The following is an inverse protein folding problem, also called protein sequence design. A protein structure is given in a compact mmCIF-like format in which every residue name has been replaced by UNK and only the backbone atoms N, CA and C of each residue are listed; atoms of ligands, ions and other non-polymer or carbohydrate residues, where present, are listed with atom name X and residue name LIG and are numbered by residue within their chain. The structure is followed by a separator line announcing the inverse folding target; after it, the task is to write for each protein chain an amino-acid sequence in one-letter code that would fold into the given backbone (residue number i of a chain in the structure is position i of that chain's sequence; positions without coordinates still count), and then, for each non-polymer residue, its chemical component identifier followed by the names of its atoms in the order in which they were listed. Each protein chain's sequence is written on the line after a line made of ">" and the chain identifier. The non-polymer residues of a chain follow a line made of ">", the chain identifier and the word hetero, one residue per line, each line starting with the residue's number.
data_IF_929630397124
#
_entry.id   IF_929630397124
#
_cell.length_a   1.000
_cell.length_b   1.000
_cell.length_c   1.000
_cell.angle_alpha   90.00
_cell.angle_beta   90.00
_cell.angle_gamma   90.00
#
_symmetry.space_group_name_H-M   'P 1'
#
loop_
_entity.id
_entity.type
_entity.pdbx_description
1 polymer ?
#
# COMPACT_ATOMS: atom_id res chain seq x y z
N UNK A 1 -2.01 -50.69 -34.68
CA UNK A 1 -2.34 -49.09 -34.65
C UNK A 1 -2.69 -48.55 -34.06
N UNK A 2 -4.20 -49.43 -33.43
CA UNK A 2 -4.90 -48.82 -32.37
C UNK A 2 -3.75 -48.48 -30.85
N UNK A 3 -3.08 -49.60 -30.71
CA UNK A 3 -2.44 -49.89 -29.81
C UNK A 3 -0.85 -49.15 -29.77
N UNK A 4 -0.75 -48.22 -30.63
CA UNK A 4 0.35 -47.30 -31.10
C UNK A 4 -0.11 -45.82 -30.56
N UNK A 5 -1.66 -45.85 -31.05
CA UNK A 5 -2.15 -44.76 -31.09
C UNK A 5 -2.72 -44.20 -29.64
N UNK A 6 -3.31 -45.26 -28.90
CA UNK A 6 -3.43 -45.06 -27.52
C UNK A 6 -2.39 -45.08 -26.65
N UNK A 7 -0.89 -45.40 -26.96
CA UNK A 7 0.13 -45.37 -26.25
C UNK A 7 0.51 -43.95 -26.51
N UNK A 8 0.77 -43.00 -27.69
CA UNK A 8 1.25 -41.96 -27.80
C UNK A 8 -0.10 -40.62 -27.27
N UNK A 9 -1.77 -41.18 -27.22
CA UNK A 9 -2.42 -40.35 -26.58
C UNK A 9 -2.43 -40.42 -25.06
N UNK A 10 -1.63 -41.56 -24.53
CA UNK A 10 -1.46 -41.76 -22.89
C UNK A 10 -0.37 -40.59 -22.75
N UNK A 11 0.79 -40.75 -23.14
CA UNK A 11 2.26 -40.08 -23.24
C UNK A 11 2.16 -38.84 -23.13
N UNK A 12 1.02 -38.59 -24.07
CA UNK A 12 0.78 -36.71 -24.51
C UNK A 12 -0.27 -36.81 -23.16
N UNK A 13 -0.88 -37.19 -22.55
CA UNK A 13 -1.78 -36.51 -21.36
C UNK A 13 -0.71 -36.66 -20.54
N UNK A 14 0.08 -37.67 -20.04
CA UNK A 14 0.92 -37.45 -18.71
C UNK A 14 1.73 -36.45 -18.71
N UNK A 15 2.65 -36.28 -20.59
CA UNK A 15 3.39 -34.84 -20.70
C UNK A 15 2.65 -33.66 -20.46
N UNK A 16 1.40 -33.56 -20.63
CA UNK A 16 0.79 -32.11 -20.40
C UNK A 16 0.20 -32.02 -18.70
N UNK A 17 -0.21 -33.67 -17.52
CA UNK A 17 -0.57 -33.44 -16.68
C UNK A 17 1.06 -33.14 -15.78
N UNK A 18 2.00 -33.32 -16.32
CA UNK A 18 3.41 -33.48 -15.57
C UNK A 18 3.67 -31.37 -16.00
N UNK A 19 3.63 -31.05 -17.32
CA UNK A 19 3.47 -29.76 -17.67
C UNK A 19 2.93 -28.60 -16.60
N UNK A 20 1.60 -29.10 -16.72
CA UNK A 20 0.80 -28.35 -15.40
C UNK A 20 1.14 -28.39 -14.10
N UNK A 21 1.33 -29.24 -13.46
CA UNK A 21 1.89 -29.78 -12.35
C UNK A 21 3.42 -28.77 -11.71
N UNK A 22 4.24 -28.57 -13.05
CA UNK A 22 5.55 -27.81 -13.13
C UNK A 22 4.70 -27.03 -12.58
N UNK A 23 3.78 -26.07 -13.61
CA UNK A 23 3.76 -24.62 -13.62
C UNK A 23 3.07 -24.27 -12.43
N UNK A 24 2.11 -25.08 -11.96
CA UNK A 24 1.69 -24.84 -10.63
C UNK A 24 2.52 -25.12 -9.69
N UNK A 25 3.72 -25.82 -9.66
CA UNK A 25 5.05 -25.31 -8.63
C UNK A 25 5.68 -24.07 -8.97
N UNK A 26 5.80 -23.95 -9.81
CA UNK A 26 6.82 -22.07 -10.24
C UNK A 26 5.83 -21.49 -9.72
N UNK A 27 3.96 -21.39 -9.64
CA UNK A 27 3.84 -20.22 -9.54
C UNK A 27 3.47 -20.25 -7.68
N UNK A 28 3.22 -21.36 -7.12
CA UNK A 28 3.64 -21.36 -6.01
C UNK A 28 5.08 -20.76 -5.36
N UNK A 29 5.63 -21.49 -6.09
CA UNK A 29 7.26 -20.51 -5.94
C UNK A 29 7.13 -19.25 -5.78
N UNK A 30 6.82 -18.50 -7.03
CA UNK A 30 6.53 -17.31 -6.98
C UNK A 30 6.10 -16.55 -5.77
N UNK A 31 4.57 -16.86 -5.93
CA UNK A 31 3.58 -16.76 -4.87
C UNK A 31 4.29 -16.42 -3.27
N UNK A 32 4.92 -17.64 -3.15
CA UNK A 32 5.60 -17.94 -1.73
C UNK A 32 6.82 -17.01 -1.73
N UNK A 33 8.01 -16.57 -2.46
CA UNK A 33 8.46 -15.62 -2.44
C UNK A 33 7.86 -14.11 -2.24
N UNK A 34 6.96 -13.71 -2.60
CA UNK A 34 6.11 -12.30 -2.96
C UNK A 34 5.80 -12.68 -1.67
N UNK A 35 5.31 -13.48 -0.63
CA UNK A 35 4.86 -13.82 0.75
C UNK A 35 6.59 -13.44 1.86
N UNK A 36 7.24 -14.05 1.49
CA UNK A 36 8.46 -13.89 2.08
C UNK A 36 8.83 -12.50 2.30
N UNK A 37 8.52 -11.78 1.22
CA UNK A 37 9.18 -10.11 1.01
C UNK A 37 8.84 -9.39 1.95
N UNK A 38 7.35 -9.35 2.29
CA UNK A 38 6.91 -8.61 3.50
C UNK A 38 6.80 -9.71 4.85
N UNK A 39 7.00 -9.60 6.11
CA UNK A 39 6.21 -10.63 7.12
C UNK A 39 4.68 -10.08 7.32
N UNK A 40 3.92 -9.43 6.21
CA UNK A 40 2.93 -9.15 6.78
C UNK A 40 2.23 -9.60 5.79
N UNK A 41 2.36 -10.19 4.67
CA UNK A 41 1.96 -11.02 3.88
C UNK A 41 1.97 -12.10 3.49
N UNK A 42 2.18 -13.03 4.68
CA UNK A 42 2.32 -14.21 5.19
C UNK A 42 1.27 -15.39 4.60
N UNK A 43 1.13 -15.75 3.90
CA UNK A 43 -0.08 -16.57 3.13
C UNK A 43 -1.39 -16.01 2.06
N UNK A 44 -1.14 -15.05 1.95
CA UNK A 44 -1.75 -14.14 1.27
C UNK A 44 -2.55 -14.61 -0.19
N UNK A 45 -1.01 -14.75 -0.45
CA UNK A 45 -1.04 -15.35 -1.64
C UNK A 45 -1.82 -16.73 -2.01
N UNK A 46 -1.62 -17.35 -0.87
CA UNK A 46 -2.09 -18.60 -0.96
C UNK A 46 -4.09 -18.44 -0.42
N UNK A 47 -4.44 -17.65 -0.03
CA UNK A 47 -5.75 -17.61 0.89
C UNK A 47 -6.76 -16.71 -0.72
N UNK A 48 -6.26 -16.02 -0.86
CA UNK A 48 -6.92 -14.85 -1.39
C UNK A 48 -7.41 -15.84 -3.34
N UNK A 49 -6.78 -16.42 -3.73
CA UNK A 49 -7.48 -18.24 -4.99
C UNK A 49 -8.52 -19.05 -4.15
N UNK A 50 -8.25 -19.71 -2.77
CA UNK A 50 -9.24 -20.19 -2.35
C UNK A 50 -10.05 -19.74 -1.97
N UNK A 51 -10.15 -18.00 -1.46
CA UNK A 51 -11.41 -17.74 -1.23
C UNK A 51 -12.41 -16.96 -2.76
N UNK A 52 -11.56 -16.66 -3.59
CA UNK A 52 -12.02 -16.66 -4.97
C UNK A 52 -12.49 -17.78 -5.96
N UNK A 53 -12.11 -18.99 -5.22
CA UNK A 53 -12.63 -20.16 -5.80
C UNK A 53 -14.19 -20.69 -5.01
N UNK A 54 -13.97 -20.55 -3.74
CA UNK A 54 -15.01 -20.42 -3.29
C UNK A 54 -16.42 -19.82 -3.21
N UNK A 55 -15.75 -18.54 -3.77
CA UNK A 55 -17.28 -17.29 -4.38
C UNK A 55 -18.04 -17.81 -5.73
N UNK A 56 -16.34 -18.32 -6.64
CA UNK A 56 -16.86 -19.02 -7.31
C UNK A 56 -17.87 -19.32 -7.89
N UNK A 57 -17.72 -20.52 -7.11
CA UNK A 57 -18.79 -21.98 -7.22
C UNK A 57 -19.66 -21.91 -6.85
N UNK A 58 -20.19 -21.09 -5.96
CA UNK A 58 -21.32 -20.46 -5.50
C UNK A 58 -21.79 -19.60 -6.75
N UNK A 59 -21.25 -18.48 -7.39
CA UNK A 59 -21.94 -18.06 -8.61
C UNK A 59 -22.10 -19.24 -9.81
N UNK A 60 -21.41 -20.03 -9.78
CA UNK A 60 -21.74 -20.94 -10.48
C UNK A 60 -23.21 -21.99 -10.46
N UNK A 61 -23.09 -21.92 -9.32
CA UNK A 61 -24.60 -22.69 -8.55
C UNK A 61 -25.81 -22.03 -8.98
N UNK A 62 -25.92 -20.54 -8.91
CA UNK A 62 -26.57 -19.76 -8.62
C UNK A 62 -27.55 -20.32 -10.33
N UNK A 63 -29.09 -19.98 -9.41
CA UNK A 63 -30.42 -20.37 -10.62
C UNK A 63 -30.93 -19.41 -11.45
N UNK A 64 -30.38 -17.93 -10.23
CA UNK A 64 -31.21 -17.13 -10.69
C UNK A 64 -30.67 -15.98 -10.19
N UNK A 65 -31.18 -14.30 -10.84
CA UNK A 65 -29.98 -13.24 -10.65
C UNK A 65 -28.88 -12.62 -11.53
N UNK A 66 -27.79 -12.00 -11.17
CA UNK A 66 -26.92 -12.00 -12.90
C UNK A 66 -26.17 -12.90 -12.97
N UNK A 67 -25.76 -13.81 -11.81
CA UNK A 67 -25.24 -15.12 -11.48
C UNK A 67 -25.91 -15.97 -12.96
N UNK A 68 -27.32 -16.05 -13.11
CA UNK A 68 -27.99 -17.44 -13.43
C UNK A 68 -27.54 -18.23 -14.56
N UNK A 69 -26.78 -17.25 -15.37
CA UNK A 69 -25.77 -17.59 -16.98
C UNK A 69 -24.52 -18.09 -16.25
N UNK A 70 -23.89 -17.74 -15.40
CA UNK A 70 -22.64 -18.07 -15.29
C UNK A 70 -21.97 -19.21 -15.16
N UNK A 71 -20.79 -19.79 -15.67
CA UNK A 71 -20.45 -20.74 -15.99
C UNK A 71 -18.66 -20.74 -16.58
N UNK A 72 -17.76 -21.37 -16.12
CA UNK A 72 -16.92 -21.25 -16.37
C UNK A 72 -16.33 -22.54 -16.78
N UNK A 73 -16.06 -22.62 -18.30
CA UNK A 73 -15.35 -24.33 -18.39
C UNK A 73 -14.52 -24.61 -17.98
N UNK A 74 -13.22 -25.73 -18.27
CA UNK A 74 -12.32 -26.09 -17.30
C UNK A 74 -10.81 -25.03 -17.61
N UNK A 75 -10.83 -24.97 -19.28
CA UNK A 75 -9.76 -23.24 -19.48
C UNK A 75 -10.06 -22.09 -18.75
N UNK A 76 -11.42 -21.71 -18.52
CA UNK A 76 -11.27 -20.69 -17.72
C UNK A 76 -10.84 -20.58 -16.01
N UNK A 77 -11.35 -21.89 -15.58
CA UNK A 77 -10.99 -21.90 -14.02
C UNK A 77 -10.02 -22.11 -13.87
N UNK A 78 -9.03 -22.72 -14.53
CA UNK A 78 -7.70 -22.97 -14.46
C UNK A 78 -6.96 -21.33 -14.71
N UNK A 79 -7.66 -20.59 -15.84
CA UNK A 79 -6.85 -19.24 -16.08
C UNK A 79 -7.58 -18.24 -14.86
N UNK A 80 -8.50 -18.05 -14.25
CA UNK A 80 -8.69 -17.59 -13.64
C UNK A 80 -7.96 -17.76 -11.99
N UNK A 81 -7.47 -19.28 -11.92
CA UNK A 81 -6.97 -19.80 -10.74
C UNK A 81 -5.52 -19.08 -10.59
N UNK A 82 -4.73 -19.42 -12.40
CA UNK A 82 -3.62 -18.96 -12.23
C UNK A 82 -3.54 -17.14 -11.98
N UNK A 83 -4.49 -16.27 -12.53
CA UNK A 83 -4.45 -14.97 -12.25
C UNK A 83 -4.92 -14.80 -10.81
N UNK A 84 -5.16 -15.81 -10.16
CA UNK A 84 -5.79 -15.28 -8.79
C UNK A 84 -4.69 -15.81 -7.85
N UNK A 85 -3.69 -16.58 -8.24
CA UNK A 85 -2.31 -16.63 -7.30
C UNK A 85 -1.27 -15.50 -7.68
N UNK A 86 -1.17 -14.59 -8.98
CA UNK A 86 -0.04 -14.25 -9.56
C UNK A 86 -0.79 -12.85 -9.18
N UNK A 87 -1.71 -12.30 -8.77
CA UNK A 87 -2.19 -10.98 -8.72
C UNK A 87 -1.58 -10.03 -8.33
N UNK A 88 -0.81 -10.31 -7.33
CA UNK A 88 0.22 -9.58 -6.57
C UNK A 88 1.54 -9.76 -7.33
N UNK A 89 2.01 -10.70 -8.07
CA UNK A 89 3.00 -10.81 -8.41
C UNK A 89 4.54 -9.55 -8.87
N UNK A 90 3.76 -8.48 -9.17
CA UNK A 90 4.62 -6.99 -9.12
C UNK A 90 4.79 -6.59 -7.84
N UNK A 91 4.35 -6.83 -6.62
CA UNK A 91 4.47 -7.02 -5.17
C UNK A 91 6.18 -6.69 -5.09
N UNK A 92 6.70 -7.89 -5.86
CA UNK A 92 8.39 -7.61 -6.02
C UNK A 92 9.08 -6.76 -6.15
N UNK A 93 8.76 -5.87 -6.79
CA UNK A 93 9.23 -4.89 -7.56
C UNK A 93 9.18 -3.42 -6.52
N UNK A 94 7.96 -3.30 -5.19
CA UNK A 94 7.79 -2.70 -4.51
C UNK A 94 8.84 -2.54 -3.64
N UNK A 95 9.21 -1.34 -3.27
CA UNK A 95 10.36 -1.03 -1.93
C UNK A 95 9.21 -1.74 -0.55
N UNK A 96 10.39 -2.51 0.05
CA UNK A 96 10.12 -3.02 0.94
C UNK A 96 9.90 -1.92 2.32
N UNK A 97 10.71 -0.39 2.18
CA UNK A 97 10.46 0.44 3.67
C UNK A 97 8.71 1.13 2.86
N UNK A 98 8.42 0.78 2.10
CA UNK A 98 7.06 1.40 1.49
C UNK A 98 5.95 0.98 1.83
N UNK A 99 5.93 -0.59 1.57
CA UNK A 99 5.17 -1.59 1.74
C UNK A 99 4.90 -1.68 3.53
N UNK A 100 6.31 -1.86 4.41
CA UNK A 100 6.01 -1.84 5.83
C UNK A 100 6.20 -0.46 6.67
N UNK A 101 5.89 0.79 5.81
CA UNK A 101 5.79 1.83 6.02
C UNK A 101 5.03 1.72 7.49
N UNK A 102 5.44 1.95 8.73
CA UNK A 102 4.69 2.30 9.97
C UNK A 102 3.91 3.53 10.21
N UNK A 103 5.14 4.74 10.25
CA UNK A 103 5.04 5.88 10.48
C UNK A 103 5.11 6.68 10.04
N UNK A 104 5.09 8.30 9.54
CA UNK A 104 4.83 9.11 8.66
C UNK A 104 6.49 9.69 7.52
N UNK A 105 7.45 9.79 8.88
CA UNK A 105 8.69 10.04 9.22
C UNK A 105 9.77 8.70 8.26
N UNK A 106 9.21 7.36 8.49
CA UNK A 106 9.56 6.33 8.04
C UNK A 106 10.28 6.04 6.97
N UNK A 107 11.53 5.80 6.56
CA UNK A 107 12.20 5.30 5.37
C UNK A 107 13.04 4.12 5.46
N UNK A 108 13.87 3.69 5.72
CA UNK A 108 14.83 2.19 5.95
C UNK A 108 14.67 2.71 7.82
N UNK A 109 14.77 4.15 8.19
CA UNK A 109 14.35 3.67 9.49
C UNK A 109 13.91 5.49 10.10
N UNK A 110 13.05 5.16 11.33
CA UNK A 110 12.22 6.15 11.59
C UNK A 110 12.76 7.66 11.72
N UNK A 111 12.38 8.90 10.70
CA UNK A 111 13.64 10.11 10.97
C UNK A 111 13.45 10.96 12.04
N UNK A 112 12.00 10.53 12.71
CA UNK A 112 11.83 11.33 14.20
C UNK A 112 13.00 10.98 15.49
N UNK A 113 13.75 10.29 14.90
CA UNK A 113 15.22 10.95 15.83
C UNK A 113 15.87 11.65 15.39
N UNK A 114 16.47 12.28 13.96
CA UNK A 114 16.61 13.32 14.11
C UNK A 114 16.25 14.85 14.23
N UNK A 115 14.46 14.85 14.10
CA UNK A 115 14.25 15.58 14.40
C UNK A 115 14.47 15.89 16.02
N UNK A 116 13.78 14.59 16.69
CA UNK A 116 14.47 14.63 18.14
C UNK A 116 15.75 15.28 19.00
N UNK A 117 16.81 14.62 18.02
CA UNK A 117 18.36 15.48 18.21
C UNK A 117 18.36 16.95 17.90
N UNK A 118 17.89 17.89 17.46
CA UNK A 118 17.60 18.88 16.97
C UNK A 118 16.20 19.60 18.52
N UNK A 119 15.03 19.04 18.69
CA UNK A 119 15.00 19.67 19.64
C UNK A 119 15.85 19.85 21.04
N UNK A 120 16.73 18.73 21.39
CA UNK A 120 17.75 18.50 22.26
C UNK A 120 18.41 19.53 22.22
N UNK A 121 19.04 19.78 20.35
CA UNK A 121 20.48 21.38 20.56
C UNK A 121 19.17 22.81 20.99
N UNK A 122 18.00 22.93 20.55
CA UNK A 122 17.35 24.08 21.42
C UNK A 122 16.96 24.04 22.34
N UNK A 123 16.82 22.73 23.47
CA UNK A 123 16.31 22.90 24.72
C UNK A 123 18.02 23.30 24.95
N UNK A 124 18.69 22.49 25.05
CA UNK A 124 20.12 23.19 25.53
C UNK A 124 20.63 24.51 25.44
N UNK A 125 20.59 24.78 24.29
CA UNK A 125 19.95 26.33 23.83
C UNK A 125 20.04 27.66 24.96
N UNK A 126 18.28 27.09 25.54
CA UNK A 126 17.42 27.62 26.51
C UNK A 126 18.08 27.66 27.78
N UNK A 127 19.18 26.47 28.21
CA UNK A 127 20.04 27.13 29.35
C UNK A 127 21.32 27.35 28.37
N UNK A 128 21.45 27.65 27.81
CA UNK A 128 22.58 28.16 27.17
C UNK A 128 22.23 29.30 27.74
N UNK A 129 21.65 30.06 26.74
CA UNK A 129 21.26 31.58 26.97
C UNK A 129 20.49 32.01 28.69
N UNK A 130 20.01 30.89 29.28
CA UNK A 130 19.53 31.11 30.82
C UNK A 130 21.43 31.55 31.59
N UNK A 131 22.40 30.67 31.25
CA UNK A 131 23.64 31.04 32.01
C UNK A 131 24.30 32.39 31.74
N UNK A 132 23.91 32.42 30.14
CA UNK A 132 24.53 33.66 29.74
C UNK A 132 23.72 34.90 29.97
N UNK A 133 22.53 35.05 30.69
CA UNK A 133 21.88 36.13 30.93
C UNK A 133 22.36 35.89 32.53
N UNK A 134 22.31 35.06 33.16
CA UNK A 134 23.08 35.15 35.11
C UNK A 134 24.37 36.01 34.84
N UNK A 135 25.66 35.56 33.16
CA UNK A 135 26.92 35.97 33.53
C UNK A 135 26.27 37.64 33.17
N UNK A 136 25.67 38.04 32.23
CA UNK A 136 25.52 39.36 31.89
C UNK A 136 25.11 40.10 33.03
N UNK A 137 24.54 39.67 34.11
CA UNK A 137 24.14 40.25 35.38
C UNK A 137 22.72 40.81 35.43
N UNK A 138 21.78 39.42 34.78
CA UNK A 138 20.35 39.61 34.55
C UNK A 138 19.58 39.02 35.97
N UNK A 139 18.52 39.14 35.98
CA UNK A 139 17.68 38.87 36.86
C UNK A 139 17.92 37.13 36.64
N UNK A 140 17.97 36.39 38.24
CA UNK A 140 18.54 34.75 37.74
C UNK A 140 17.10 34.60 37.73
N UNK A 141 15.83 34.84 38.73
CA UNK A 141 14.53 34.32 38.85
C UNK A 141 14.08 34.68 37.13
N UNK A 142 14.12 36.03 36.79
CA UNK A 142 13.41 35.90 35.16
C UNK A 142 14.06 35.19 34.51
N UNK A 143 14.96 34.92 34.38
CA UNK A 143 16.33 34.19 33.38
C UNK A 143 15.58 32.84 33.09
N UNK A 144 15.28 32.12 34.70
CA UNK A 144 14.79 30.57 34.84
C UNK A 144 13.91 30.61 34.58
N UNK A 145 12.72 31.49 34.82
CA UNK A 145 11.42 31.24 33.80
C UNK A 145 11.29 31.21 32.47
N UNK A 146 12.20 32.10 32.19
CA UNK A 146 12.20 31.99 30.53
C UNK A 146 12.78 30.65 30.06
N UNK A 147 13.49 30.73 30.76
CA UNK A 147 14.12 29.16 30.34
C UNK A 147 13.50 28.13 30.35
N UNK A 148 12.55 27.89 31.22
CA UNK A 148 12.08 26.77 32.04
C UNK A 148 10.00 26.79 31.03
N UNK A 149 10.37 28.05 30.80
CA UNK A 149 8.98 28.15 29.62
C UNK A 149 9.22 28.05 28.48
N UNK A 150 10.42 28.25 27.69
CA UNK A 150 10.58 27.64 26.70
C UNK A 150 11.31 25.84 26.41
N UNK A 151 11.79 25.34 27.39
CA UNK A 151 11.92 24.31 27.39
C UNK A 151 10.58 23.27 27.89
N UNK A 152 9.61 23.96 28.00
CA UNK A 152 8.09 23.21 28.43
C UNK A 152 7.96 23.55 26.71
N UNK A 153 7.81 24.71 26.36
CA UNK A 153 6.82 24.37 25.38
C UNK A 153 7.82 23.54 23.93
N UNK A 154 9.17 23.26 23.98
CA UNK A 154 9.43 22.60 23.23
C UNK A 154 9.51 20.83 23.63
N UNK A 155 9.12 20.81 25.10
CA UNK A 155 8.72 19.49 25.07
C UNK A 155 7.11 19.07 24.55
N UNK A 156 6.51 20.23 24.67
CA UNK A 156 4.70 19.89 23.99
C UNK A 156 4.97 19.84 22.60
N UNK A 157 5.42 20.77 22.03
CA UNK A 157 6.16 20.45 20.45
C UNK A 157 6.52 19.08 20.15
N UNK A 158 7.47 19.06 20.83
CA UNK A 158 7.97 17.19 20.40
C UNK A 158 6.74 15.92 20.40
N UNK A 159 6.11 16.30 21.62
CA UNK A 159 5.08 15.07 22.00
C UNK A 159 4.09 15.84 21.16
N UNK A 160 3.70 16.76 20.32
CA UNK A 160 2.41 17.00 19.07
C UNK A 160 3.37 16.23 17.96
N UNK A 161 4.72 16.99 17.70
CA UNK A 161 5.56 16.31 16.32
C UNK A 161 5.60 14.58 16.21
N UNK A 162 6.05 13.99 17.64
CA UNK A 162 6.01 12.35 17.92
C UNK A 162 4.50 11.51 17.52
N UNK A 163 2.94 12.05 18.03
CA UNK A 163 1.74 11.88 17.96
C UNK A 163 1.44 11.68 16.62
N UNK A 164 1.75 13.07 15.66
CA UNK A 164 1.53 13.75 14.33
C UNK A 164 2.41 12.38 13.50
N UNK A 165 3.55 11.91 14.13
CA UNK A 165 4.32 10.98 13.10
C UNK A 165 3.74 9.67 13.14
N UNK A 166 3.09 9.13 14.42
CA UNK A 166 2.65 7.65 14.43
C UNK A 166 1.48 7.75 13.23
N UNK A 167 0.80 9.03 12.94
CA UNK A 167 -0.70 8.81 11.78
C UNK A 167 -1.59 8.55 12.60
N UNK A 168 -2.79 9.30 12.28
CA UNK A 168 -4.02 8.90 12.61
C UNK A 168 -4.84 8.60 11.51
N UNK A 169 -6.54 8.42 11.59
CA UNK A 169 -7.18 8.34 10.60
C UNK A 169 -7.67 9.44 9.89
N UNK A 170 -7.62 10.36 10.49
CA UNK A 170 -7.55 12.05 9.65
C UNK A 170 -6.67 12.86 11.11
N UNK A 171 -6.33 13.87 10.34
CA UNK A 171 -5.35 15.03 11.11
C UNK A 171 -5.85 16.21 10.29
N UNK A 172 -6.31 17.20 11.27
CA UNK A 172 -6.92 18.14 10.73
C UNK A 172 -6.41 19.33 10.03
N UNK A 173 -6.90 20.27 9.25
CA UNK A 173 -5.90 21.15 9.41
C UNK A 173 -5.41 22.54 9.94
N UNK A 174 -6.13 22.45 11.17
CA UNK A 174 -5.49 23.10 12.16
C UNK A 174 -3.80 22.38 12.76
N UNK A 175 -3.94 21.17 13.03
CA UNK A 175 -3.21 20.44 13.00
C UNK A 175 -1.56 20.83 12.09
N UNK A 176 -2.25 20.67 10.49
CA UNK A 176 -1.10 21.05 9.42
C UNK A 176 -0.72 22.20 9.94
N UNK A 177 -1.40 23.27 10.44
CA UNK A 177 -0.80 25.01 10.79
C UNK A 177 -0.13 24.17 11.85
N UNK A 178 -0.17 23.98 12.99
CA UNK A 178 0.61 23.70 14.00
C UNK A 178 1.90 23.12 13.52
N UNK A 179 2.27 21.97 12.77
CA UNK A 179 3.15 21.58 12.33
C UNK A 179 4.14 22.55 11.53
N UNK A 180 3.47 23.11 10.64
CA UNK A 180 4.13 24.14 9.71
C UNK A 180 4.50 25.31 11.45
N UNK A 181 4.07 25.68 12.05
CA UNK A 181 4.45 26.85 12.81
C UNK A 181 5.72 25.94 13.92
N UNK A 182 5.79 24.80 14.40
CA UNK A 182 6.44 24.34 15.06
C UNK A 182 8.26 24.17 13.94
N UNK A 183 7.33 23.71 12.90
CA UNK A 183 8.53 23.62 11.79
C UNK A 183 9.18 24.73 11.54
N UNK A 184 9.06 25.85 11.61
CA UNK A 184 9.65 27.49 11.11
C UNK A 184 10.67 27.86 12.58
N UNK A 185 10.22 27.21 13.97
CA UNK A 185 11.09 27.44 14.47
C UNK A 185 12.67 27.71 14.14
N UNK A 186 13.51 28.33 14.65
CA UNK A 186 14.76 27.84 13.85
C UNK A 186 15.91 27.51 14.75
N UNK A 187 17.11 26.67 14.12
CA UNK A 187 18.71 26.39 15.18
C UNK A 187 19.52 26.72 14.72
N UNK A 188 20.66 26.68 15.00
CA UNK A 188 21.68 26.79 14.94
C UNK A 188 22.80 25.45 14.33
N UNK A 189 23.01 25.82 12.91
CA UNK A 189 24.17 24.57 12.19
C UNK A 189 25.16 25.28 12.13
N UNK A 190 26.27 24.32 12.89
CA UNK A 190 27.69 25.07 12.38
C UNK A 190 28.77 23.99 12.26
N UNK A 191 28.05 22.81 11.32
CA UNK A 191 28.49 21.93 10.53
C UNK A 191 28.55 22.37 8.67
N UNK A 192 28.81 22.34 7.94
CA UNK A 192 28.88 22.09 6.38
C UNK A 192 27.77 20.78 6.36
N UNK A 193 26.70 21.11 5.51
CA UNK A 193 25.85 20.36 5.21
C UNK A 193 26.54 19.41 3.68
N UNK A 194 27.43 20.05 3.39
CA UNK A 194 28.18 19.82 2.10
C UNK A 194 28.99 18.54 2.68
N UNK A 195 29.54 17.93 3.24
CA UNK A 195 30.33 17.16 3.93
C UNK A 195 29.67 15.32 4.06
N UNK A 196 30.07 14.24 3.70
CA UNK A 196 29.98 13.25 3.50
C UNK A 196 28.57 12.80 2.62
N UNK A 197 28.39 13.66 1.54
CA UNK A 197 27.26 13.38 0.83
C UNK A 197 27.38 12.16 0.18
N UNK A 198 26.54 11.56 -0.48
CA UNK A 198 26.55 10.72 -2.10
C UNK A 198 26.58 11.29 -3.08
N UNK A 199 26.77 11.12 -4.55
CA UNK A 199 27.05 11.84 -5.61
C UNK A 199 25.10 12.55 -6.04
N UNK A 200 24.46 11.48 -5.69
CA UNK A 200 22.69 12.08 -5.81
C UNK A 200 22.47 13.64 -5.05
N UNK A 201 23.07 13.53 -3.24
CA UNK A 201 22.66 14.54 -2.97
C UNK A 201 23.61 15.87 -3.33
N UNK A 202 25.04 15.36 -3.78
CA UNK A 202 25.83 16.35 -4.09
C UNK A 202 25.27 17.19 -5.01
N UNK A 203 24.71 16.28 -6.47
CA UNK A 203 23.45 16.84 -7.78
C UNK A 203 22.51 17.58 -7.23
N UNK A 204 21.84 16.96 -6.57
CA UNK A 204 20.55 17.67 -5.70
C UNK A 204 20.82 19.44 -5.03
N UNK A 205 22.41 19.64 -4.95
CA UNK A 205 22.59 20.23 -4.23
C UNK A 205 23.18 21.70 -5.19
N UNK A 206 23.57 20.85 -6.02
CA UNK A 206 24.66 21.70 -7.20
C UNK A 206 24.20 23.49 -7.42
N UNK A 207 23.05 23.79 -7.62
CA UNK A 207 22.81 24.81 -7.57
C UNK A 207 22.14 25.76 -6.72
N UNK A 208 22.36 25.00 -5.47
CA UNK A 208 21.80 25.95 -4.23
C UNK A 208 23.57 26.13 -3.43
N UNK A 209 23.48 27.39 -2.96
CA UNK A 209 24.81 27.95 -2.69
C UNK A 209 24.97 27.20 -0.84
N UNK A 210 26.02 27.07 -1.12
CA UNK A 210 26.46 26.62 0.40
C UNK A 210 26.08 28.09 1.74
N UNK A 211 25.61 27.92 2.55
CA UNK A 211 25.37 28.65 3.60
C UNK A 211 26.62 29.17 4.71
N UNK A 212 26.79 30.30 4.98
CA UNK A 212 27.83 30.76 5.66
C UNK A 212 27.71 30.12 7.17
N UNK A 213 28.14 29.44 7.85
CA UNK A 213 28.67 29.28 9.15
C UNK A 213 28.66 30.20 10.22
N UNK A 214 27.79 29.95 11.41
CA UNK A 214 26.78 29.16 11.73
C UNK A 214 25.37 29.61 10.82
N UNK A 215 24.99 28.63 10.25
CA UNK A 215 23.68 29.02 9.66
C UNK A 215 22.30 28.67 9.94
N UNK A 216 21.41 29.21 10.17
CA UNK A 216 20.35 29.16 10.79
C UNK A 216 19.18 28.39 10.09
N UNK A 217 18.76 27.30 10.67
CA UNK A 217 17.81 26.42 9.87
C UNK A 217 16.44 26.22 10.38
N UNK A 218 15.38 25.88 9.46
CA UNK A 218 14.09 25.81 10.29
C UNK A 218 14.50 24.47 10.66
N UNK A 219 13.36 24.21 11.74
CA UNK A 219 13.33 23.13 12.93
C UNK A 219 13.07 21.85 11.79
N UNK A 220 11.87 22.16 11.11
CA UNK A 220 11.86 20.80 10.04
C UNK A 220 11.79 21.60 8.43
N UNK A 221 12.08 21.20 8.04
CA UNK A 221 12.42 21.24 6.21
C UNK A 221 12.10 20.35 4.73
N UNK A 222 11.55 20.54 3.86
CA UNK A 222 11.75 19.65 3.16
C UNK A 222 12.86 20.26 2.37
N UNK A 223 14.01 19.39 2.21
CA UNK A 223 15.55 20.01 1.52
C UNK A 223 15.22 19.35 0.21
N UNK A 224 16.64 20.16 -0.75
CA UNK A 224 16.07 19.25 -1.95
C UNK A 224 16.83 17.97 -2.51
N UNK A 225 17.83 17.45 -1.36
CA UNK A 225 17.94 15.68 -1.30
C UNK A 225 16.94 14.95 -0.43
N UNK A 226 16.01 15.55 -0.29
CA UNK A 226 14.58 14.43 0.25
C UNK A 226 13.96 14.79 -1.02
N UNK A 227 13.96 15.03 -2.14
CA UNK A 227 13.34 15.11 -3.59
C UNK A 227 13.95 13.99 -4.57
N UNK A 228 13.33 13.43 -5.11
CA UNK A 228 13.68 12.41 -6.30
C UNK A 228 12.67 12.18 -7.40
N UNK A 229 13.43 12.63 -8.43
CA UNK A 229 12.74 12.97 -9.57
C UNK A 229 12.77 11.75 -11.00
N UNK A 230 12.14 11.45 -11.11
CA UNK A 230 12.02 10.11 -12.35
C UNK A 230 13.09 10.16 -12.87
N UNK A 231 13.37 11.34 -13.43
CA UNK A 231 15.28 11.43 -14.97
C UNK A 231 14.52 10.36 -15.94
N UNK A 232 14.99 9.79 -16.20
CA UNK A 232 14.43 8.68 -17.46
C UNK A 232 13.50 7.35 -17.10
N UNK A 233 13.44 7.52 -15.87
CA UNK A 233 12.57 6.35 -15.11
C UNK A 233 11.34 6.59 -14.99
N UNK A 234 10.40 7.29 -16.24
CA UNK A 234 9.24 7.67 -15.52
C UNK A 234 8.36 6.14 -16.76
N UNK A 235 7.53 5.89 -15.45
CA UNK A 235 6.80 4.49 -15.78
C UNK A 235 5.70 5.00 -17.10
N UNK A 236 5.48 4.39 -18.37
CA UNK A 236 4.52 4.09 -18.56
C UNK A 236 3.13 4.17 -18.43
N UNK A 237 2.46 4.79 -17.55
CA UNK A 237 1.18 4.71 -16.78
C UNK A 237 0.21 5.51 -16.99
N UNK A 238 0.15 6.73 -17.91
CA UNK A 238 -0.48 7.57 -18.80
C UNK A 238 -0.89 7.05 -19.56
N UNK A 239 -2.17 7.70 -19.89
CA UNK A 239 -2.86 7.15 -20.90
C UNK A 239 -2.12 8.00 -22.38
N UNK A 240 -1.92 9.12 -22.72
CA UNK A 240 -1.07 9.15 -23.20
C UNK A 240 0.13 9.27 -23.87
N UNK A 241 1.12 8.35 -23.28
CA UNK A 241 2.19 8.43 -23.27
C UNK A 241 2.67 7.30 -24.29
N UNK A 242 3.19 7.44 -25.48
CA UNK A 242 3.41 6.28 -26.26
C UNK A 242 3.67 5.40 -26.47
N UNK A 243 4.54 4.88 -24.78
CA UNK A 243 5.08 3.58 -24.29
C UNK A 243 4.01 2.89 -23.52
N UNK A 244 3.16 3.57 -23.18
CA UNK A 244 1.78 2.64 -22.37
C UNK A 244 1.17 1.90 -24.09
N UNK A 245 1.99 0.42 -24.01
CA UNK A 245 0.82 -0.27 -24.96
C UNK A 245 -0.49 -0.69 -24.29
N UNK A 246 -0.29 -1.09 -23.09
CA UNK A 246 -1.32 -1.54 -21.56
C UNK A 246 -2.61 -0.78 -22.06
N UNK A 247 -2.71 0.64 -22.11
CA UNK A 247 -4.14 1.46 -21.98
C UNK A 247 -4.06 1.68 -20.30
N UNK A 248 -2.86 1.84 -19.53
CA UNK A 248 -3.08 2.12 -18.43
C UNK A 248 -3.70 3.51 -18.25
N UNK A 249 -3.73 3.87 -17.18
CA UNK A 249 -4.36 5.56 -16.84
C UNK A 249 -4.55 5.83 -15.47
N UNK A 250 -3.00 5.73 -14.87
CA UNK A 250 -2.63 5.90 -13.62
C UNK A 250 -2.30 7.58 -13.91
N UNK A 251 -2.86 8.45 -12.46
CA UNK A 251 -2.48 9.97 -11.75
C UNK A 251 -0.63 9.40 -11.74
N UNK A 252 0.34 9.93 -12.89
CA UNK A 252 1.76 10.31 -11.95
C UNK A 252 2.20 11.12 -11.10
N UNK A 253 2.74 11.05 -9.84
CA UNK A 253 2.95 11.93 -9.51
C UNK A 253 4.32 12.88 -9.60
N UNK A 254 4.21 14.40 -9.31
CA UNK A 254 5.43 15.38 -9.75
C UNK A 254 6.60 14.41 -9.45
N UNK A 255 7.14 13.67 -8.22
CA UNK A 255 8.45 13.50 -8.20
C UNK A 255 8.30 11.80 -7.77
N UNK A 256 9.40 10.88 -8.12
CA UNK A 256 9.30 9.85 -7.82
C UNK A 256 9.75 9.43 -6.36
N UNK A 257 9.76 10.00 -5.29
CA UNK A 257 9.89 9.75 -4.03
C UNK A 257 9.92 11.85 -3.24
N UNK A 258 9.01 12.15 -2.31
CA UNK A 258 9.16 13.15 -1.60
C UNK A 258 9.23 12.40 -0.05
N UNK A 259 10.74 12.45 0.11
CA UNK A 259 10.44 12.65 1.77
C UNK A 259 11.20 13.92 2.33
N UNK A 260 10.33 14.86 2.41
CA UNK A 260 10.24 16.34 2.76
C UNK A 260 10.03 15.68 4.24
N UNK A 261 10.46 16.81 5.54
CA UNK A 261 9.91 16.28 7.04
C UNK A 261 8.20 16.96 6.98
N UNK A 262 8.34 18.48 6.65
CA UNK A 262 6.93 18.93 6.10
C UNK A 262 6.05 18.03 5.47
N UNK A 263 6.35 17.68 4.56
CA UNK A 263 5.57 17.06 3.14
C UNK A 263 4.94 15.85 3.91
N UNK A 264 5.88 14.78 4.69
CA UNK A 264 5.49 14.25 5.17
C UNK A 264 4.51 13.84 6.40
N UNK A 265 4.95 14.75 7.68
CA UNK A 265 4.13 14.63 8.47
C UNK A 265 2.81 15.41 8.55
N UNK A 266 2.58 16.52 7.47
CA UNK A 266 1.07 17.02 6.70
C UNK A 266 0.32 15.96 6.32
N UNK A 267 0.37 14.96 6.25
CA UNK A 267 -0.42 13.66 5.40
C UNK A 267 -1.42 13.58 5.91
N UNK A 268 -2.61 14.03 5.14
CA UNK A 268 -3.89 13.88 6.70
C UNK A 268 -4.65 12.56 6.92
N UNK A 269 -3.92 11.74 5.77
CA UNK A 269 -4.75 10.07 5.93
C UNK A 269 -3.45 9.32 5.94
N UNK A 270 -3.45 8.47 6.74
CA UNK A 270 -2.31 7.26 7.16
C UNK A 270 -1.06 7.94 6.69
N UNK A 271 0.13 7.21 6.46
CA UNK A 271 1.45 7.49 6.73
C UNK A 271 2.20 7.21 5.66
N UNK A 272 1.57 6.82 4.30
CA UNK A 272 1.80 6.97 3.05
C UNK A 272 2.13 8.54 1.72
N UNK A 273 3.37 8.95 1.88
CA UNK A 273 2.74 10.33 0.88
C UNK A 273 2.54 9.66 -1.13
N UNK A 274 2.04 10.87 -1.59
CA UNK A 274 1.23 10.70 -2.57
C UNK A 274 2.41 10.11 -3.59
N UNK A 275 3.22 9.73 -3.78
CA UNK A 275 4.91 9.41 -4.25
C UNK A 275 4.19 8.07 -3.78
N UNK A 276 4.60 7.70 -2.61
CA UNK A 276 4.81 6.19 -2.06
C UNK A 276 3.36 5.88 -2.29
N UNK A 277 2.30 6.04 -1.82
CA UNK A 277 1.37 5.64 -2.30
C UNK A 277 0.73 5.22 -4.20
N UNK A 278 1.47 5.83 -4.80
CA UNK A 278 1.61 4.89 -6.32
C UNK A 278 2.78 4.18 -6.73
N UNK A 279 4.07 4.02 -5.79
CA UNK A 279 4.86 3.26 -5.83
C UNK A 279 4.41 2.05 -5.28
N UNK A 280 3.21 1.48 -4.64
CA UNK A 280 2.71 0.77 -4.11
C UNK A 280 1.75 0.26 -5.20
N UNK A 281 0.77 1.34 -5.61
CA UNK A 281 -0.24 1.00 -6.75
C UNK A 281 0.36 0.30 -7.91
N UNK A 282 1.58 1.13 -8.34
CA UNK A 282 2.44 0.49 -9.12
C UNK A 282 2.64 -1.26 -9.59
N UNK A 283 2.61 -1.71 -8.13
CA UNK A 283 2.91 -3.40 -8.02
C UNK A 283 1.62 -3.86 -9.44
N UNK A 284 0.34 -3.11 -9.85
CA UNK A 284 -0.50 -3.83 -10.56
C UNK A 284 -0.13 -3.83 -12.09
N UNK A 285 0.68 -2.25 -12.32
CA UNK A 285 1.24 -2.61 -13.91
C UNK A 285 2.45 -3.59 -13.74
N UNK A 286 2.77 -3.59 -13.12
CA UNK A 286 4.47 -4.71 -12.83
C UNK A 286 3.60 -5.72 -13.15
N UNK A 287 2.69 -6.22 -12.29
CA UNK A 287 2.30 -7.79 -12.60
C UNK A 287 1.61 -8.40 -14.09
N UNK A 288 1.18 -7.02 -14.90
CA UNK A 288 0.31 -6.51 -16.15
C UNK A 288 1.81 -7.19 -17.01
N UNK A 289 2.34 -5.99 -16.45
CA UNK A 289 3.74 -6.34 -17.65
C UNK A 289 4.57 -7.64 -17.58
N UNK A 290 4.59 -8.03 -16.32
CA UNK A 290 5.63 -9.30 -16.13
C UNK A 290 4.77 -10.47 -16.73
N UNK A 291 3.54 -10.67 -16.13
CA UNK A 291 2.10 -11.73 -16.88
C UNK A 291 2.22 -11.53 -18.53
N UNK A 292 2.21 -10.85 -19.06
CA UNK A 292 2.24 -10.64 -20.80
C UNK A 292 3.49 -11.47 -20.90
N UNK A 293 4.64 -10.47 -20.42
CA UNK A 293 5.83 -11.05 -21.30
C UNK A 293 6.18 -12.71 -21.55
N UNK A 294 5.44 -13.08 -20.55
CA UNK A 294 5.03 -14.30 -20.54
C UNK A 294 4.36 -15.05 -21.83
N UNK A 295 5.01 -16.55 -22.28
CA UNK A 295 4.87 -17.19 -23.54
C UNK A 295 3.41 -17.64 -23.43
N UNK A 296 2.08 -17.31 -22.90
CA UNK A 296 1.05 -18.09 -22.33
C UNK A 296 0.30 -18.14 -23.47
N UNK A 297 -0.29 -19.40 -23.80
CA UNK A 297 -1.21 -19.98 -24.84
C UNK A 297 -2.27 -19.34 -24.94
N UNK A 298 -3.16 -19.59 -26.07
CA UNK A 298 -3.84 -18.39 -26.30
C UNK A 298 -5.42 -18.74 -24.78
N UNK A 299 -5.19 -20.14 -24.60
CA UNK A 299 -6.35 -20.25 -23.84
C UNK A 299 -6.45 -19.59 -22.02
N UNK A 300 -5.08 -19.12 -21.86
CA UNK A 300 -4.41 -18.51 -20.51
C UNK A 300 -4.01 -16.58 -20.75
N UNK A 301 -4.51 -16.17 -21.98
CA UNK A 301 -4.36 -15.06 -22.43
C UNK A 301 -4.76 -14.26 -21.98
N UNK A 302 -6.64 -14.22 -21.32
CA UNK A 302 -6.81 -13.26 -20.33
C UNK A 302 -5.92 -13.32 -18.79
N UNK A 303 -5.18 -13.93 -18.39
CA UNK A 303 -4.40 -13.82 -16.80
C UNK A 303 -3.94 -13.06 -16.46
N UNK A 304 -3.02 -12.33 -17.51
CA UNK A 304 -2.66 -11.07 -17.24
C UNK A 304 -3.55 -9.89 -16.88
N UNK A 305 -5.02 -9.54 -17.92
CA UNK A 305 -6.06 -9.05 -17.21
C UNK A 305 -7.00 -9.73 -16.46
N UNK A 306 -7.06 -10.57 -15.53
CA UNK A 306 -7.85 -11.00 -14.50
C UNK A 306 -6.94 -10.99 -13.17
N UNK A 307 -5.51 -11.27 -13.71
CA UNK A 307 -4.58 -10.76 -12.64
C UNK A 307 -5.18 -9.09 -11.80
N UNK A 308 -4.33 -8.22 -12.83
CA UNK A 308 -4.14 -6.89 -13.11
C UNK A 308 -5.69 -5.65 -12.78
N UNK A 309 -6.59 -6.12 -12.27
CA UNK A 309 -7.58 -5.77 -12.16
C UNK A 309 -8.81 -5.45 -11.01
N UNK A 310 -8.26 -6.34 -9.78
CA UNK A 310 -8.44 -6.72 -8.63
C UNK A 310 -8.56 -4.79 -7.95
N UNK A 311 -8.11 -3.85 -8.32
CA UNK A 311 -7.95 -2.91 -7.70
C UNK A 311 -8.55 -1.84 -8.51
N UNK A 312 -9.66 -2.40 -9.34
CA UNK A 312 -10.26 -1.43 -9.85
C UNK A 312 -11.60 -1.66 -9.38
N UNK A 313 -12.15 -0.39 -9.41
CA UNK A 313 -13.73 -0.41 -8.56
C UNK A 313 -15.14 0.05 -9.67
N UNK A 314 -16.18 -0.50 -9.29
CA UNK A 314 -17.23 -0.07 -10.22
C UNK A 314 -17.49 1.24 -10.83
N UNK A 315 -17.02 2.24 -10.20
CA UNK A 315 -17.61 4.03 -10.11
C UNK A 315 -16.58 4.28 -11.25
N UNK A 316 -15.77 3.21 -11.89
CA UNK A 316 -14.43 3.48 -12.76
C UNK A 316 -13.35 4.53 -12.00
N UNK A 317 -13.05 4.76 -10.54
CA UNK A 317 -12.23 5.04 -9.85
C UNK A 317 -11.10 4.37 -9.80
N UNK A 318 -11.05 3.12 -9.55
CA UNK A 318 -9.92 2.37 -9.74
C UNK A 318 -8.51 2.51 -10.85
N UNK A 319 -7.57 1.57 -10.33
CA UNK A 319 -6.58 1.67 -11.49
C UNK A 319 -6.43 -0.30 -11.73
N UNK A 320 -5.76 -0.21 -12.64
CA UNK A 320 -4.55 0.76 -13.50
C UNK A 320 -5.46 1.38 -14.90
N UNK A 321 -6.55 0.79 -14.91
CA UNK A 321 -7.48 1.33 -16.55
C UNK A 321 -8.52 2.43 -16.04
N UNK A 322 -9.08 2.26 -15.09
CA UNK A 322 -10.17 3.24 -14.27
C UNK A 322 -11.66 2.26 -15.03
N UNK A 323 -11.33 0.95 -15.03
CA UNK A 323 -12.72 0.53 -15.48
C UNK A 323 -14.06 0.77 -14.66
N UNK A 324 -14.94 0.65 -14.90
CA UNK A 324 -16.52 0.59 -14.53
C UNK A 324 -16.93 -0.54 -14.71
N UNK A 325 -17.82 -0.95 -13.68
CA UNK A 325 -18.54 -1.78 -13.28
C UNK A 325 -19.21 -2.77 -14.43
N UNK A 326 -19.44 -2.28 -15.46
CA UNK A 326 -19.44 -2.69 -16.88
C UNK A 326 -18.92 -3.43 -17.84
N UNK A 327 -17.39 -2.98 -17.59
CA UNK A 327 -16.64 -3.31 -18.27
C UNK A 327 -15.37 -4.14 -17.80
N UNK A 328 -16.52 -4.75 -16.40
CA UNK A 328 -15.31 -5.74 -15.90
C UNK A 328 -16.25 -7.36 -15.50
N UNK A 329 -16.05 -8.30 -15.82
CA UNK A 329 -16.00 -9.40 -15.76
C UNK A 329 -16.45 -10.18 -14.31
N UNK A 330 -17.51 -11.00 -14.29
CA UNK A 330 -17.51 -11.59 -13.17
C UNK A 330 -16.32 -12.14 -12.41
N UNK A 331 -15.30 -13.08 -12.83
CA UNK A 331 -14.47 -13.16 -12.26
C UNK A 331 -13.17 -12.10 -11.64
N UNK A 332 -13.14 -11.14 -12.41
CA UNK A 332 -12.17 -10.02 -11.97
C UNK A 332 -13.92 -8.91 -10.81
N UNK A 333 -14.76 -9.26 -10.91
CA UNK A 333 -15.64 -8.67 -9.31
C UNK A 333 -15.19 -9.57 -8.44
N UNK A 334 -15.07 -10.84 -8.65
CA UNK A 334 -14.89 -11.58 -7.53
C UNK A 334 -13.84 -11.53 -6.94
N UNK A 335 -12.68 -11.68 -7.90
CA UNK A 335 -11.23 -10.81 -7.57
C UNK A 335 -11.41 -9.80 -6.37
N UNK A 336 -11.54 -8.93 -6.61
CA UNK A 336 -11.85 -7.65 -6.02
C UNK A 336 -12.42 -7.89 -4.60
N UNK A 337 -13.55 -8.83 -4.49
CA UNK A 337 -14.14 -9.29 -3.35
C UNK A 337 -13.32 -9.99 -2.58
N UNK A 338 -12.74 -11.18 -3.44
CA UNK A 338 -12.06 -12.01 -2.06
C UNK A 338 -10.79 -11.15 -1.70
N UNK A 339 -9.85 -10.23 -2.37
CA UNK A 339 -8.79 -9.44 -1.76
C UNK A 339 -9.45 -9.01 -0.83
N UNK A 340 -10.11 -8.22 -0.79
CA UNK A 340 -10.39 -6.70 -0.11
C UNK A 340 -10.76 -7.70 1.10
N UNK A 341 -11.54 -8.96 1.40
CA UNK A 341 -12.15 -9.63 2.86
C UNK A 341 -10.77 -10.69 3.01
N UNK A 342 -9.89 -10.68 2.35
CA UNK A 342 -8.71 -11.26 2.89
C UNK A 342 -8.08 -10.29 3.67
N UNK A 343 -7.92 -9.28 3.12
CA UNK A 343 -7.17 -7.97 3.94
C UNK A 343 -7.36 -7.10 4.35
N UNK A 344 -9.06 -7.48 4.74
CA UNK A 344 -9.53 -6.98 6.24
C UNK A 344 -10.02 -8.35 7.22
N UNK A 345 -9.47 -9.32 6.97
CA UNK A 345 -9.47 -10.18 8.01
C UNK A 345 -8.04 -10.76 8.34
N UNK A 346 -7.48 -10.63 7.34
CA UNK A 346 -5.39 -11.01 7.64
C UNK A 346 -5.40 -10.43 8.98
N UNK A 347 -4.74 -11.08 10.07
CA UNK A 347 -3.92 -11.31 11.32
C UNK A 347 -1.87 -10.66 11.37
N UNK A 348 -1.67 -11.06 9.83
CA UNK A 348 -0.40 -11.09 9.37
C UNK A 348 0.51 -10.01 9.85
N UNK A 349 -0.14 -8.70 10.05
CA UNK A 349 0.23 -7.28 10.76
C UNK A 349 0.33 -7.21 12.27
N UNK A 350 1.68 -6.92 12.61
CA UNK A 350 2.01 -6.64 13.89
C UNK A 350 1.34 -5.62 14.68
N UNK A 351 0.98 -4.46 14.31
CA UNK A 351 0.41 -3.36 14.56
C UNK A 351 -1.50 -3.27 14.40
N UNK A 352 -1.90 -4.09 13.56
CA UNK A 352 -2.69 -3.58 12.96
C UNK A 352 -3.85 -5.90 13.60
N UNK A 353 -4.89 -5.66 14.40
CA UNK A 353 -5.64 -6.46 14.74
C UNK A 353 -6.36 -6.98 13.24
N UNK A 354 -6.28 -8.12 12.61
CA UNK A 354 -7.40 -8.57 12.02
C UNK A 354 -8.89 -8.19 12.36
N UNK A 355 -9.59 -7.65 11.61
CA UNK A 355 -10.92 -7.48 11.74
C UNK A 355 -12.06 -8.35 11.69
N UNK A 356 -13.08 -8.54 13.01
CA UNK A 356 -14.14 -9.55 12.82
C UNK A 356 -14.80 -9.93 11.62
N UNK A 357 -15.44 -11.03 11.69
CA UNK A 357 -16.33 -11.13 10.22
C UNK A 357 -17.53 -10.17 10.50
N UNK A 358 -17.87 -9.55 11.27
CA UNK A 358 -18.92 -8.31 11.16
C UNK A 358 -18.56 -7.28 10.82
N UNK A 359 -17.51 -6.86 11.68
CA UNK A 359 -16.22 -5.57 11.22
C UNK A 359 -16.18 -6.00 9.82
N UNK A 360 -15.35 -6.82 8.97
CA UNK A 360 -15.48 -7.08 7.54
C UNK A 360 -16.39 -6.66 7.10
N UNK A 361 -17.68 -7.43 7.49
CA UNK A 361 -18.57 -7.30 6.20
C UNK A 361 -19.26 -5.73 6.06
N UNK A 362 -19.35 -4.91 7.42
CA UNK A 362 -19.69 -3.56 7.50
C UNK A 362 -18.60 -2.77 6.44
N UNK A 363 -17.74 -2.71 6.86
CA UNK A 363 -16.87 -1.96 5.87
C UNK A 363 -17.30 -2.58 4.44
N UNK A 364 -17.08 -3.42 3.78
CA UNK A 364 -17.30 -4.18 2.52
C UNK A 364 -18.84 -3.36 2.15
N UNK A 365 -19.65 -3.61 3.30
CA UNK A 365 -21.07 -3.11 2.64
C UNK A 365 -20.98 -1.37 2.64
N UNK A 366 -20.19 -0.60 3.15
CA UNK A 366 -19.82 0.71 3.21
C UNK A 366 -19.43 1.08 1.66
N UNK A 367 -18.16 0.11 1.45
CA UNK A 367 -17.57 -0.28 -0.02
C UNK A 367 -18.77 0.05 -1.28
N UNK A 368 -19.70 -1.18 -0.90
CA UNK A 368 -20.45 -1.63 -2.17
C UNK A 368 -20.81 -0.06 -2.37
N UNK A 369 -21.56 0.76 -1.64
CA UNK A 369 -22.41 1.95 -1.05
C UNK A 369 -21.98 3.09 -1.89
N UNK A 370 -20.21 3.06 -1.73
CA UNK A 370 -19.18 4.36 -2.75
C UNK A 370 -19.35 3.86 -3.85
N UNK A 371 -19.65 2.43 -4.31
CA UNK A 371 -19.38 2.21 -5.77
C UNK A 371 -17.63 1.74 -5.73
N UNK A 372 -17.05 1.26 -4.41
CA UNK A 372 -15.96 0.66 -4.63
C UNK A 372 -15.83 -0.77 -4.68
N UNK A 373 -16.89 -1.83 -4.98
CA UNK A 373 -16.60 -3.26 -5.10
C UNK A 373 -18.10 -3.49 -5.62
N UNK A 374 -18.55 -4.63 -6.31
CA UNK A 374 -19.56 -5.05 -7.14
C UNK A 374 -20.58 -5.81 -5.81
N UNK A 375 -21.93 -4.47 -6.11
CA UNK A 375 -22.92 -5.30 -4.72
C UNK A 375 -23.57 -6.34 -4.87
N UNK A 376 -23.83 -6.82 -5.52
CA UNK A 376 -24.20 -8.40 -6.77
C UNK A 376 -23.23 -9.47 -5.67
N UNK A 377 -21.68 -9.75 -6.66
CA UNK A 377 -21.23 -10.24 -5.59
C UNK A 377 -20.64 -10.15 -4.28
N UNK A 378 -20.80 -9.13 -3.76
CA UNK A 378 -20.63 -8.87 -2.15
C UNK A 378 -22.25 -9.59 -1.62
N UNK A 379 -23.49 -9.25 -2.20
CA UNK A 379 -24.64 -10.08 -1.55
C UNK A 379 -24.54 -12.19 -2.05
N UNK A 380 -24.04 -11.99 -2.81
CA UNK A 380 -23.42 -13.51 -3.09
C UNK A 380 -22.95 -14.06 -2.09
N UNK A 381 -21.35 -13.15 -1.84
CA UNK A 381 -20.82 -13.93 -0.76
C UNK A 381 -21.44 -14.05 0.53
N UNK A 382 -22.23 -12.98 0.87
CA UNK A 382 -22.53 -12.78 2.22
C UNK A 382 -24.08 -14.11 1.95
N UNK A 383 -25.04 -13.93 1.38
CA UNK A 383 -26.13 -15.25 1.15
C UNK A 383 -25.52 -16.41 1.21
N UNK A 384 -24.77 -16.73 0.22
CA UNK A 384 -24.10 -17.99 0.25
C UNK A 384 -23.49 -18.54 1.69
N UNK A 385 -23.29 -17.66 2.87
CA UNK A 385 -22.60 -18.01 3.97
C UNK A 385 -20.86 -18.33 3.57
N UNK A 386 -20.40 -18.31 2.55
CA UNK A 386 -18.71 -18.54 1.93
C UNK A 386 -18.14 -17.86 3.23
N UNK A 387 -18.42 -16.79 3.42
CA UNK A 387 -17.22 -15.87 4.45
C UNK A 387 -18.22 -16.69 5.85
N UNK A 388 -18.43 -17.55 6.55
CA UNK A 388 -18.71 -18.28 7.27
C UNK A 388 -17.48 -19.23 7.16
N UNK A 389 -17.62 -20.10 6.01
CA UNK A 389 -16.79 -21.43 5.42
C UNK A 389 -15.64 -21.00 5.33
N UNK A 390 -15.17 -19.77 4.99
CA UNK A 390 -13.67 -19.46 4.55
C UNK A 390 -12.91 -18.85 6.60
N UNK A 391 -13.99 -18.10 6.90
CA UNK A 391 -13.51 -18.10 8.20
C UNK A 391 -13.40 -19.31 9.65
N UNK A 392 -14.14 -20.24 9.47
CA UNK A 392 -13.14 -21.61 9.96
C UNK A 392 -12.43 -22.11 9.83
N UNK A 393 -12.23 -21.84 8.56
CA UNK A 393 -11.36 -22.26 7.81
C UNK A 393 -9.80 -21.54 8.39
N UNK A 394 -9.54 -20.30 7.98
CA UNK A 394 -8.62 -19.42 8.03
C UNK A 394 -8.34 -18.37 9.25
N UNK A 395 -9.77 -17.79 9.75
CA UNK A 395 -9.37 -16.88 10.56
C UNK A 395 -9.34 -17.65 11.99
N UNK A 396 -8.79 -16.49 13.19
CA UNK A 396 -9.07 -16.99 14.66
C UNK A 396 -10.49 -17.19 15.19
N UNK A 397 -10.14 -18.10 16.34
CA UNK A 397 -11.29 -17.90 16.87
C UNK A 397 -12.25 -16.58 17.62
N UNK A 398 -11.26 -15.69 17.72
CA UNK A 398 -11.64 -14.45 18.48
C UNK A 398 -12.11 -13.32 17.30
N UNK A 399 -11.81 -13.77 15.78
CA UNK A 399 -12.67 -12.62 14.61
C UNK A 399 -14.11 -13.70 14.34
N UNK A 400 -14.14 -14.91 14.68
CA UNK A 400 -15.55 -15.19 14.42
C UNK A 400 -16.63 -15.17 15.12
N UNK A 401 -17.05 -13.85 15.05
CA UNK A 401 -18.32 -13.12 15.52
C UNK A 401 -19.49 -13.71 15.20
N UNK A 402 -20.54 -13.00 15.53
CA UNK A 402 -21.81 -13.19 14.94
C UNK A 402 -22.46 -12.33 14.09
N UNK A 403 -22.66 -12.61 12.71
CA UNK A 403 -23.40 -11.68 11.87
C UNK A 403 -24.46 -11.85 11.39
N UNK A 404 -25.30 -9.93 11.72
CA UNK A 404 -26.79 -10.20 11.27
C UNK A 404 -26.81 -9.71 10.01
N UNK A 405 -27.00 -10.86 8.90
CA UNK A 405 -26.89 -10.63 7.32
C UNK A 405 -28.25 -9.62 7.01
N UNK A 406 -29.08 -9.24 7.96
CA UNK A 406 -30.54 -9.23 7.58
C UNK A 406 -30.26 -7.07 7.30
N UNK A 407 -28.79 -6.88 7.93
CA UNK A 407 -28.67 -5.25 8.13
C UNK A 407 -27.68 -5.12 6.15
N UNK A 408 -27.40 -6.02 5.42
CA UNK A 408 -26.56 -6.10 4.13
C UNK A 408 -27.94 -6.37 2.69
N UNK A 409 -28.74 -6.33 3.67
CA UNK A 409 -30.05 -7.22 2.67
C UNK A 409 -31.17 -5.87 1.75
N UNK A 410 -30.74 -4.85 3.11
CA UNK A 410 -31.60 -3.29 2.70
C UNK A 410 -31.05 -3.41 1.52
N UNK A 411 -31.90 -2.09 0.21
CA UNK A 411 -31.53 -1.60 -1.07
C UNK A 411 -30.43 -0.10 -0.65
#
# INVERSE_FOLDING_TARGET
>A
EIAGSAAVAIETRELIESQQALLDGFIRLVASAIDAKSPYTGGHCERVPKLAQMITEVAEQASEGPFAHFRMNEDERYEFHLAAWLHDCGKITSPEYVVDKAVKLETIYNRIHEIRARFEILHRDAEVRYLQACLNGEDPTEAARYRDEAQAKLQADFGFLADANVGSESMSDEDVVRIRQIGAQTWQRHFSDRLGLSGDEQQALADSPEAALPATEPLLADKPWHIRTWGDRVPPVQRDDPRNLWGFDMKLPEYAYNRGELHNLTIQYGTLTEEERFRINEHIVQTICMLDALPLPDRLARVPRLAGTHHERVDGKGYPFGLSGEDMSIPEKIMAVADIFEALTAVDRPYKQGKTLSEALNIMDNMTRQGHIDREVFLLFVRSGTYRRYGAQHLKAEQIDTVDESLFMKP
#
